data_IF_024783309189
#
_entry.id   IF_024783309189
#
_cell.length_a   1.000
_cell.length_b   1.000
_cell.length_c   1.000
_cell.angle_alpha   90.00
_cell.angle_beta   90.00
_cell.angle_gamma   90.00
#
_symmetry.space_group_name_H-M   'P 1'
#
loop_
_entity.id
_entity.type
_entity.pdbx_description
1 polymer ?
#
# COMPACT_ATOMS: atom_id res chain seq x y z
N UNK A 1 -0.01 25.54 -13.99
CA UNK A 1 -0.21 23.65 -13.85
C UNK A 1 -1.14 23.20 -13.35
N UNK A 2 -2.02 22.81 -14.04
CA UNK A 2 -3.08 22.97 -13.33
C UNK A 2 -3.62 22.04 -12.22
N UNK A 3 -4.53 22.33 -11.28
CA UNK A 3 -5.00 22.03 -10.14
C UNK A 3 -5.20 20.11 -10.05
N UNK A 4 -5.72 19.73 -11.30
CA UNK A 4 -5.93 18.28 -11.53
C UNK A 4 -4.71 17.83 -11.94
N UNK A 5 -4.31 18.32 -12.54
CA UNK A 5 -2.15 17.76 -12.78
C UNK A 5 -1.04 17.58 -11.30
N UNK A 6 -1.55 18.88 -10.77
CA UNK A 6 -0.40 19.03 -9.13
C UNK A 6 -1.11 17.56 -8.47
N UNK A 7 -2.17 17.41 -8.39
CA UNK A 7 -3.05 15.93 -7.41
C UNK A 7 -2.40 15.37 -8.39
N UNK A 8 -2.45 14.67 -9.25
CA UNK A 8 -2.16 13.72 -9.80
C UNK A 8 -1.18 13.21 -10.13
N UNK A 9 -0.01 14.48 -10.13
CA UNK A 9 1.25 14.15 -9.84
C UNK A 9 1.88 13.56 -8.33
N UNK A 10 1.00 14.20 -7.15
CA UNK A 10 1.25 14.28 -6.06
C UNK A 10 0.72 12.62 -5.61
N UNK A 11 -0.40 11.75 -6.23
CA UNK A 11 -0.69 11.03 -5.91
C UNK A 11 -0.28 9.88 -6.39
N UNK A 12 0.67 10.02 -7.95
CA UNK A 12 1.82 9.29 -8.36
C UNK A 12 3.20 9.58 -8.10
N UNK A 13 3.62 10.36 -6.77
CA UNK A 13 4.83 10.63 -6.14
C UNK A 13 4.40 9.28 -5.21
N UNK A 14 3.14 10.00 -3.96
CA UNK A 14 2.91 9.12 -3.13
C UNK A 14 2.85 7.46 -3.02
N UNK A 15 1.95 7.17 -4.38
CA UNK A 15 2.51 5.58 -4.77
C UNK A 15 3.71 5.37 -4.78
N UNK A 16 4.36 6.02 -5.28
CA UNK A 16 5.78 5.49 -5.62
C UNK A 16 6.57 5.97 -4.12
N UNK A 17 6.49 6.68 -3.45
CA UNK A 17 7.24 6.81 -2.28
C UNK A 17 6.21 5.50 -1.40
N UNK A 18 5.34 4.97 -1.13
CA UNK A 18 4.86 4.13 -0.28
C UNK A 18 4.71 2.45 -0.80
N UNK A 19 5.41 2.54 -1.92
CA UNK A 19 6.04 1.24 -2.62
C UNK A 19 4.17 0.74 -3.58
N UNK A 20 3.10 1.48 -2.77
CA UNK A 20 1.44 1.00 -3.09
C UNK A 20 1.12 1.12 -4.97
N UNK A 21 0.38 0.21 -5.21
CA UNK A 21 0.40 0.08 -6.34
C UNK A 21 -1.12 0.91 -6.69
N UNK A 22 -0.99 1.04 -7.93
CA UNK A 22 -2.82 1.86 -8.48
C UNK A 22 -3.57 0.77 -8.37
N UNK A 23 -3.63 -0.44 -8.17
CA UNK A 23 -4.39 -1.11 -8.04
C UNK A 23 -5.03 -1.61 -6.42
N UNK A 24 -4.14 -1.35 -5.35
CA UNK A 24 -4.21 -0.89 -4.49
C UNK A 24 -4.71 0.29 -3.79
N UNK A 25 -4.33 1.24 -4.17
CA UNK A 25 -5.66 2.67 -3.47
C UNK A 25 -6.72 1.77 -4.04
N UNK A 26 -6.78 1.96 -5.84
CA UNK A 26 -8.14 1.94 -5.94
C UNK A 26 -8.77 0.80 -5.35
N UNK A 27 -8.61 -0.20 -4.47
CA UNK A 27 -9.34 -1.03 -4.00
C UNK A 27 -9.18 -0.83 -2.63
N UNK A 28 -8.75 0.37 -1.53
CA UNK A 28 -8.94 0.68 -0.50
C UNK A 28 -9.80 1.73 -0.44
N UNK A 29 -10.04 2.46 -1.87
CA UNK A 29 -11.46 3.15 -2.03
C UNK A 29 -12.54 3.01 -1.90
N UNK A 30 -12.57 1.79 -2.85
CA UNK A 30 -13.44 0.65 -3.04
C UNK A 30 -14.25 0.06 -1.94
N UNK A 31 -13.36 0.06 -0.97
CA UNK A 31 -13.98 -0.56 0.15
C UNK A 31 -14.36 0.29 1.25
N UNK A 32 -13.81 1.59 1.45
CA UNK A 32 -14.04 2.86 2.10
C UNK A 32 -15.74 3.23 1.70
N UNK A 33 -15.77 3.38 0.15
CA UNK A 33 -17.40 3.43 -0.75
C UNK A 33 -18.46 2.24 -0.57
N UNK A 34 -17.31 0.72 -0.09
CA UNK A 34 -18.63 0.23 -0.42
C UNK A 34 -19.05 -0.76 0.97
N UNK A 35 -18.43 -0.75 2.29
CA UNK A 35 -18.79 -1.28 3.44
C UNK A 35 -18.60 -2.58 3.34
N UNK A 36 -17.55 -3.39 2.64
CA UNK A 36 -17.53 -5.04 2.66
C UNK A 36 -18.66 -5.28 1.55
N UNK A 37 -19.29 -4.74 0.78
CA UNK A 37 -20.02 -5.35 -0.49
C UNK A 37 -18.83 -6.46 -1.38
N UNK A 38 -18.58 -7.96 -1.30
CA UNK A 38 -18.21 -8.48 -1.89
C UNK A 38 -17.84 -8.53 -3.44
N UNK A 39 -18.57 -7.73 -4.32
CA UNK A 39 -19.21 -7.74 -5.26
C UNK A 39 -17.33 -7.88 -6.09
N UNK A 40 -16.74 -8.61 -6.42
CA UNK A 40 -15.52 -8.65 -7.41
C UNK A 40 -16.09 -7.97 -8.77
N UNK A 41 -16.96 -8.12 -9.41
CA UNK A 41 -17.18 -7.22 -10.83
C UNK A 41 -17.38 -5.86 -10.47
N UNK A 42 -17.90 -5.52 -9.57
CA UNK A 42 -17.74 -3.87 -9.43
C UNK A 42 -16.48 -3.47 -9.14
N UNK A 43 -15.49 -3.93 -8.15
CA UNK A 43 -14.60 -3.89 -7.66
C UNK A 43 -13.19 -3.80 -8.98
N UNK A 44 -13.31 -4.50 -9.98
CA UNK A 44 -12.12 -4.65 -10.77
C UNK A 44 -13.07 -3.55 -11.95
N UNK A 45 -13.95 -3.21 -12.01
CA UNK A 45 -14.48 -2.29 -12.82
C UNK A 45 -14.25 -0.72 -12.23
N UNK A 46 -14.22 -1.04 -11.15
CA UNK A 46 -13.59 0.16 -10.47
C UNK A 46 -12.38 0.62 -10.54
N UNK A 47 -11.40 -0.06 -10.51
CA UNK A 47 -9.93 -0.50 -10.54
C UNK A 47 -9.66 0.20 -11.90
N UNK A 48 -10.26 -0.14 -13.02
CA UNK A 48 -9.97 0.06 -14.47
C UNK A 48 -10.32 2.11 -14.38
N UNK A 49 -12.08 2.28 -13.78
CA UNK A 49 -12.72 3.31 -13.73
C UNK A 49 -11.43 4.00 -13.40
N UNK A 50 -10.77 3.73 -12.24
CA UNK A 50 -10.03 5.05 -11.44
C UNK A 50 -8.38 5.21 -12.12
N UNK A 51 -7.36 3.57 -12.55
CA UNK A 51 -6.60 3.61 -13.73
C UNK A 51 -7.06 5.31 -14.78
N UNK A 52 -8.12 5.25 -15.17
CA UNK A 52 -8.53 6.03 -16.24
C UNK A 52 -8.36 6.98 -15.52
N UNK A 53 -9.09 7.51 -14.47
CA UNK A 53 -9.21 8.88 -14.24
C UNK A 53 -7.93 9.45 -13.67
N UNK A 54 -6.92 8.83 -13.16
CA UNK A 54 -5.39 9.62 -12.78
C UNK A 54 -4.86 9.85 -14.13
N UNK A 55 -5.04 10.07 -15.16
CA UNK A 55 -4.45 9.80 -16.25
C UNK A 55 -5.72 10.86 -17.41
N UNK A 56 -6.85 11.82 -16.71
CA UNK A 56 -7.68 12.44 -17.58
C UNK A 56 -7.46 13.65 -16.91
N UNK A 57 -6.94 14.52 -17.62
CA UNK A 57 -7.11 15.71 -16.99
C UNK A 57 -8.57 17.00 -17.25
N UNK A 58 -9.41 16.02 -17.48
CA UNK A 58 -11.23 16.20 -17.15
C UNK A 58 -11.56 15.16 -15.72
N UNK A 59 -10.44 15.10 -15.11
CA UNK A 59 -11.37 14.32 -13.86
C UNK A 59 -11.37 15.64 -12.66
N UNK A 60 -12.43 15.72 -11.93
CA UNK A 60 -12.63 16.90 -11.27
C UNK A 60 -11.92 16.73 -9.87
N UNK A 61 -11.43 17.81 -9.60
CA UNK A 61 -10.16 18.47 -8.51
C UNK A 61 -10.79 17.39 -7.24
N UNK A 62 -11.96 17.37 -6.55
CA UNK A 62 -12.26 17.05 -6.06
C UNK A 62 -12.37 15.88 -5.50
N UNK A 63 -12.95 15.13 -6.47
CA UNK A 63 -12.58 13.70 -6.78
C UNK A 63 -11.15 13.21 -6.13
N UNK A 64 -10.11 13.65 -7.12
CA UNK A 64 -8.29 13.20 -7.02
C UNK A 64 -7.93 13.42 -5.59
N UNK A 65 -8.76 15.33 -5.06
CA UNK A 65 -8.13 15.22 -3.59
C UNK A 65 -8.66 14.26 -2.86
N UNK A 66 -9.78 13.45 -3.00
CA UNK A 66 -10.33 12.73 -2.12
C UNK A 66 -9.61 11.21 -1.89
N UNK A 67 -9.24 10.68 -3.19
CA UNK A 67 -8.17 9.70 -3.83
C UNK A 67 -6.82 10.46 -3.00
N UNK A 68 -6.23 11.29 -2.83
CA UNK A 68 -4.85 11.61 -1.86
C UNK A 68 -5.13 11.29 -0.67
N UNK A 69 -6.65 12.27 0.10
CA UNK A 69 -7.04 12.08 1.39
C UNK A 69 -6.81 10.48 1.91
N UNK A 70 -7.44 9.47 1.24
CA UNK A 70 -7.53 8.41 1.39
C UNK A 70 -6.27 7.50 1.59
N UNK A 71 -5.27 7.65 0.25
CA UNK A 71 -4.12 7.24 0.84
C UNK A 71 -3.49 7.93 1.52
N UNK A 72 -3.72 9.27 1.93
CA UNK A 72 -2.67 9.68 3.42
C UNK A 72 -3.32 9.38 4.71
N UNK A 73 -4.90 8.88 5.12
CA UNK A 73 -5.10 8.30 5.76
C UNK A 73 -4.92 6.87 6.06
N UNK A 74 -4.53 6.01 5.04
CA UNK A 74 -3.78 4.92 4.75
C UNK A 74 -2.58 4.79 5.94
N UNK A 75 -2.11 6.37 6.50
CA UNK A 75 -1.32 6.13 7.30
C UNK A 75 -1.23 6.27 8.37
N UNK A 76 -2.76 6.51 9.15
CA UNK A 76 -2.88 6.60 10.37
C UNK A 76 -3.15 5.28 11.25
N UNK A 77 -3.69 3.86 10.75
CA UNK A 77 -3.66 2.72 11.00
C UNK A 77 -2.93 2.06 10.42
N UNK A 78 -1.80 1.27 11.46
CA UNK A 78 -1.23 0.14 11.62
C UNK A 78 -0.92 -0.35 10.26
N UNK A 79 -0.33 -0.17 9.71
CA UNK A 79 0.71 -0.77 8.46
C UNK A 79 1.77 -0.13 8.13
N UNK A 80 2.64 0.31 9.38
CA UNK A 80 4.36 0.31 9.30
C UNK A 80 4.83 -0.72 8.78
N UNK A 81 4.60 -1.30 7.25
CA UNK A 81 5.87 -2.03 6.47
C UNK A 81 6.96 -0.95 6.97
N UNK A 82 7.48 -0.32 7.79
CA UNK A 82 8.93 -0.38 8.03
C UNK A 82 9.82 -1.40 7.01
N UNK A 83 10.49 -0.77 5.80
CA UNK A 83 11.59 -0.93 5.34
C UNK A 83 12.46 -1.41 6.70
N UNK A 84 12.19 -2.39 7.15
CA UNK A 84 12.76 -2.50 8.61
C UNK A 84 14.38 -1.75 8.81
N UNK A 85 14.67 -0.88 9.66
CA UNK A 85 15.42 -0.11 10.24
C UNK A 85 16.78 -0.73 10.03
N UNK A 86 16.41 -1.88 10.07
CA UNK A 86 17.68 -3.05 10.34
C UNK A 86 18.91 -3.01 8.75
N UNK A 87 18.16 -2.89 7.59
CA UNK A 87 18.36 -2.81 6.61
C UNK A 87 19.51 -1.30 6.20
N UNK A 88 18.87 -0.21 6.62
CA UNK A 88 19.46 0.73 6.76
C UNK A 88 20.99 1.09 7.67
N UNK A 89 20.51 0.41 8.62
CA UNK A 89 22.08 0.33 9.71
C UNK A 89 22.84 -1.00 9.44
N UNK A 90 22.35 -2.19 9.50
CA UNK A 90 22.82 -3.27 9.24
C UNK A 90 23.21 -3.80 7.84
N UNK A 91 24.65 -4.53 7.68
CA UNK A 91 24.63 -5.18 6.47
C UNK A 91 24.00 -6.42 5.82
N UNK A 92 23.95 -6.75 4.65
CA UNK A 92 23.54 -7.87 4.10
C UNK A 92 24.00 -9.12 4.90
N UNK A 93 25.12 -8.87 5.95
CA UNK A 93 25.30 -10.35 5.86
C UNK A 93 25.07 -10.71 7.80
N UNK A 94 24.94 -9.18 8.52
CA UNK A 94 23.97 -9.47 9.78
C UNK A 94 22.79 -9.43 9.49
N UNK A 95 21.93 -9.50 8.38
CA UNK A 95 20.77 -9.27 8.49
C UNK A 95 20.46 -11.20 8.18
N UNK A 96 21.35 -11.54 7.26
CA UNK A 96 21.34 -12.87 6.77
C UNK A 96 21.57 -13.92 8.05
N UNK A 97 22.36 -13.22 8.84
CA UNK A 97 22.68 -14.07 10.18
C UNK A 97 21.27 -14.34 11.08
N UNK A 98 20.54 -12.82 11.19
CA UNK A 98 19.26 -13.19 11.76
C UNK A 98 18.57 -13.71 11.43
N UNK A 99 18.30 -13.41 10.34
CA UNK A 99 17.31 -14.51 9.39
C UNK A 99 17.30 -16.10 9.95
N UNK A 100 18.98 -16.34 9.46
CA UNK A 100 18.87 -17.58 10.00
C UNK A 100 19.07 -18.01 11.59
N UNK A 101 18.92 -17.23 12.51
CA UNK A 101 18.96 -17.47 13.96
C UNK A 101 17.53 -17.59 14.33
N UNK A 102 16.49 -16.60 13.63
CA UNK A 102 15.16 -16.66 13.80
C UNK A 102 14.52 -18.13 13.48
N UNK A 103 15.11 -18.36 12.24
CA UNK A 103 14.44 -19.88 11.92
C UNK A 103 15.34 -20.84 12.85
N UNK A 104 16.34 -21.17 13.49
CA UNK A 104 16.64 -21.59 14.02
C UNK A 104 15.94 -21.74 15.65
N UNK A 105 15.43 -21.02 15.93
CA UNK A 105 14.60 -20.46 17.14
C UNK A 105 13.35 -21.64 17.27
N UNK A 106 12.92 -21.36 15.98
CA UNK A 106 11.56 -21.57 15.18
C UNK A 106 11.56 -23.00 15.20
N UNK A 107 12.50 -23.91 14.82
CA UNK A 107 13.03 -25.07 14.97
C UNK A 107 13.14 -25.86 16.45
N UNK A 108 13.50 -24.85 17.12
CA UNK A 108 13.76 -24.88 18.61
C UNK A 108 12.44 -25.37 19.33
N UNK A 109 11.62 -24.10 19.23
CA UNK A 109 10.40 -24.58 19.71
C UNK A 109 9.19 -25.34 18.93
N UNK A 110 9.26 -25.65 17.89
CA UNK A 110 8.72 -26.12 17.07
C UNK A 110 9.09 -28.14 17.64
N UNK A 111 10.40 -28.27 17.91
CA UNK A 111 10.94 -29.44 18.53
C UNK A 111 10.23 -29.61 19.86
N UNK A 112 9.96 -28.70 20.73
CA UNK A 112 9.98 -28.47 22.27
C UNK A 112 8.44 -28.64 22.03
N UNK A 113 7.37 -28.15 20.94
CA UNK A 113 5.98 -28.57 21.18
C UNK A 113 5.26 -29.62 20.61
N UNK A 114 6.58 -30.90 20.11
CA UNK A 114 6.50 -32.29 19.68
C UNK A 114 6.89 -32.95 20.32
N UNK A 115 7.41 -32.51 21.82
CA UNK A 115 8.15 -33.48 22.99
C UNK A 115 7.77 -33.18 24.06
#
# INVERSE_FOLDING_TARGET
MDEVENLQAQIKRRLKETGKSRKNLAEMIFAEDHDDDNDEKARAQFVESFKKQLNRPTTPPEKLQRYLEILLQGHRGLEVRTESIASSYLDKATLRRMEKLSREIEKMLEKKLLS
#
